data_IF_636636702317
#
_entry.id   IF_636636702317
#
_cell.length_a   1.000
_cell.length_b   1.000
_cell.length_c   1.000
_cell.angle_alpha   90.00
_cell.angle_beta   90.00
_cell.angle_gamma   90.00
#
_symmetry.space_group_name_H-M   'P 1'
#
loop_
_entity.id
_entity.type
_entity.pdbx_description
1 polymer ?
#
# COMPACT_ATOMS: atom_id res chain seq x y z
N UNK A 1 19.98 42.66 16.80
CA UNK A 1 19.14 41.62 15.84
C UNK A 1 20.42 40.62 14.97
N UNK A 2 19.62 39.63 15.77
CA UNK A 2 20.45 38.05 15.60
C UNK A 2 20.01 37.37 14.13
N UNK A 3 20.94 37.51 13.22
CA UNK A 3 19.88 36.78 12.26
C UNK A 3 20.52 35.10 12.25
N UNK A 4 19.54 34.19 12.22
CA UNK A 4 19.66 33.36 12.36
C UNK A 4 20.48 32.34 11.58
N UNK A 5 21.66 31.21 11.19
CA UNK A 5 22.07 30.88 10.56
C UNK A 5 21.06 30.13 9.61
N UNK A 6 20.81 30.30 8.33
CA UNK A 6 20.33 29.67 7.13
C UNK A 6 20.59 27.92 7.45
N UNK A 7 19.73 27.34 7.40
CA UNK A 7 20.03 25.66 7.52
C UNK A 7 20.25 25.27 6.13
N UNK A 8 21.53 24.58 6.30
CA UNK A 8 22.68 24.07 5.43
C UNK A 8 21.56 23.14 4.69
N UNK A 9 21.92 22.71 3.19
CA UNK A 9 21.06 22.12 2.31
C UNK A 9 21.49 20.62 2.90
N UNK A 10 20.50 19.57 2.60
CA UNK A 10 20.47 18.76 3.43
C UNK A 10 21.59 17.49 3.08
N UNK A 11 22.38 16.81 4.53
CA UNK A 11 23.75 15.86 3.92
C UNK A 11 23.15 14.62 3.21
N UNK A 12 22.98 14.24 2.01
CA UNK A 12 22.71 12.57 1.50
C UNK A 12 24.12 12.04 1.21
N UNK A 13 24.92 11.38 2.01
CA UNK A 13 26.40 10.52 1.68
C UNK A 13 27.26 11.52 1.54
N UNK A 14 27.44 12.48 2.65
CA UNK A 14 28.96 13.01 2.88
C UNK A 14 29.17 13.97 1.76
N UNK A 15 28.87 14.31 0.61
CA UNK A 15 28.90 15.44 -0.28
C UNK A 15 28.44 15.95 -0.29
N UNK A 16 28.87 17.08 -0.38
CA UNK A 16 27.84 18.88 -0.62
C UNK A 16 27.10 18.80 -2.14
N UNK A 17 25.78 19.00 -2.25
CA UNK A 17 24.70 18.69 -3.20
C UNK A 17 25.40 19.38 -3.96
N UNK A 18 25.93 18.28 -5.48
CA UNK A 18 25.81 18.76 -6.70
C UNK A 18 25.12 19.19 -8.06
N UNK A 19 24.21 20.20 -7.71
CA UNK A 19 23.30 20.52 -8.76
C UNK A 19 23.78 19.76 -9.59
N UNK A 20 23.49 18.95 -10.96
CA UNK A 20 23.53 18.48 -12.11
C UNK A 20 24.37 17.08 -11.95
N UNK A 21 24.66 15.98 -11.28
CA UNK A 21 24.94 14.95 -10.91
C UNK A 21 24.16 14.04 -11.53
N UNK A 22 24.21 13.31 -12.70
CA UNK A 22 23.17 12.50 -13.27
C UNK A 22 23.00 11.03 -11.96
N UNK A 23 23.51 11.09 -11.12
CA UNK A 23 23.60 9.77 -11.08
C UNK A 23 23.12 10.02 -9.53
N UNK A 24 23.54 10.97 -9.14
CA UNK A 24 22.14 11.48 -7.41
C UNK A 24 21.11 11.78 -7.69
N UNK A 25 20.98 12.43 -9.16
CA UNK A 25 19.75 12.76 -9.40
C UNK A 25 18.78 11.33 -9.96
N UNK A 26 19.40 10.19 -10.55
CA UNK A 26 18.72 9.07 -10.58
C UNK A 26 18.43 8.44 -9.22
N UNK A 27 18.88 8.57 -8.02
CA UNK A 27 18.94 7.90 -6.84
C UNK A 27 17.82 8.57 -6.28
N UNK A 28 17.47 10.04 -6.20
CA UNK A 28 16.49 10.83 -5.55
C UNK A 28 15.65 10.68 -6.26
N UNK A 29 14.97 10.67 -7.58
CA UNK A 29 13.76 9.87 -8.31
C UNK A 29 13.76 8.15 -7.65
N UNK A 30 14.38 7.04 -7.68
CA UNK A 30 14.53 6.15 -7.08
C UNK A 30 13.56 6.30 -5.79
N UNK A 31 14.12 6.73 -5.20
CA UNK A 31 13.68 7.47 -3.62
C UNK A 31 12.26 7.75 -3.79
N UNK A 32 11.89 9.17 -4.77
CA UNK A 32 11.19 9.68 -4.72
C UNK A 32 10.07 8.72 -5.36
N UNK A 33 10.19 8.06 -6.06
CA UNK A 33 8.95 6.93 -6.61
C UNK A 33 9.41 5.62 -5.73
N UNK A 34 9.55 5.30 -4.83
CA UNK A 34 9.29 4.48 -3.42
C UNK A 34 8.51 4.85 -2.93
N UNK A 35 8.58 6.00 -2.25
CA UNK A 35 8.05 7.07 -0.82
C UNK A 35 6.35 6.81 -1.81
N UNK A 36 6.41 6.92 -2.97
CA UNK A 36 4.99 7.74 -3.76
C UNK A 36 3.97 6.19 -3.68
N UNK A 37 5.14 5.40 -4.13
CA UNK A 37 4.54 3.81 -4.10
C UNK A 37 3.47 3.29 -2.71
N UNK A 38 4.61 3.90 -1.76
CA UNK A 38 4.15 3.33 -0.29
C UNK A 38 2.70 4.50 -0.28
N UNK A 39 2.94 5.39 0.21
CA UNK A 39 2.15 6.61 0.03
C UNK A 39 0.79 5.83 -0.50
N UNK A 40 0.46 5.49 -1.48
CA UNK A 40 -0.12 4.84 -2.27
C UNK A 40 -1.07 3.84 -1.73
N UNK A 41 0.22 2.79 -1.07
CA UNK A 41 -0.57 1.41 -0.65
C UNK A 41 -1.60 2.27 0.81
N UNK A 42 -0.71 2.87 1.47
CA UNK A 42 -1.30 3.70 2.75
C UNK A 42 -2.31 4.39 2.51
N UNK A 43 -2.71 4.82 1.58
CA UNK A 43 -4.02 5.54 1.29
C UNK A 43 -4.98 4.50 0.97
N UNK A 44 -4.85 3.65 0.34
CA UNK A 44 -5.68 2.59 0.05
C UNK A 44 -6.11 1.83 0.88
N UNK A 45 -5.31 1.03 2.20
CA UNK A 45 -5.46 0.44 2.99
C UNK A 45 -6.58 1.36 4.01
N UNK A 46 -6.35 2.71 4.25
CA UNK A 46 -7.00 3.44 4.94
C UNK A 46 -8.00 3.85 4.60
N UNK A 47 -8.36 3.87 3.18
CA UNK A 47 -9.48 3.78 2.75
C UNK A 47 -10.64 2.09 2.88
N UNK A 48 -10.26 1.20 2.70
CA UNK A 48 -10.22 0.13 2.71
C UNK A 48 -11.23 -0.06 4.38
N UNK A 49 -10.28 0.34 5.26
CA UNK A 49 -10.51 0.39 6.84
C UNK A 49 -11.65 1.30 7.23
N UNK A 50 -11.80 2.57 6.14
CA UNK A 50 -12.67 3.10 6.43
C UNK A 50 -14.21 2.70 6.07
N UNK A 51 -14.14 2.00 4.80
CA UNK A 51 -15.54 1.34 4.28
C UNK A 51 -15.64 0.18 5.64
N UNK A 52 -15.15 -0.83 5.59
CA UNK A 52 -14.80 -1.73 6.88
C UNK A 52 -15.77 -1.27 7.92
N UNK A 53 -15.40 -0.14 8.21
CA UNK A 53 -15.78 0.74 9.78
C UNK A 53 -17.28 1.22 9.43
N UNK A 54 -17.56 1.59 8.48
CA UNK A 54 -18.94 1.74 7.78
C UNK A 54 -19.95 0.90 7.62
N UNK A 55 -19.63 -0.01 7.09
CA UNK A 55 -20.23 -1.44 6.51
C UNK A 55 -20.14 -2.44 8.26
N UNK A 56 -19.48 -2.52 9.54
CA UNK A 56 -19.82 -2.79 10.25
C UNK A 56 -20.77 -1.63 11.25
N UNK A 57 -20.52 -0.64 11.17
CA UNK A 57 -21.50 0.18 11.63
C UNK A 57 -22.97 0.23 11.49
N UNK A 58 -23.30 0.02 10.10
CA UNK A 58 -24.30 0.06 9.51
C UNK A 58 -24.98 -1.20 9.57
N UNK A 59 -24.26 -2.86 9.45
CA UNK A 59 -25.01 -3.98 9.61
C UNK A 59 -24.04 -4.89 10.52
N UNK A 60 -23.80 -4.49 11.26
CA UNK A 60 -23.02 -5.22 12.44
C UNK A 60 -21.81 -6.16 11.82
N UNK A 61 -20.64 -6.55 12.83
CA UNK A 61 -20.03 -8.00 11.73
C UNK A 61 -20.44 -9.43 11.33
N UNK A 62 -20.85 -9.58 10.10
CA UNK A 62 -20.92 -10.94 9.79
C UNK A 62 -19.75 -11.99 9.77
N UNK A 63 -20.34 -12.76 8.74
CA UNK A 63 -19.36 -14.03 8.50
C UNK A 63 -19.01 -13.45 6.85
N UNK A 64 -19.81 -12.94 6.63
CA UNK A 64 -19.22 -12.81 4.83
C UNK A 64 -17.91 -11.81 5.16
N UNK A 65 -18.01 -10.97 5.92
CA UNK A 65 -17.27 -9.49 6.19
C UNK A 65 -15.95 -10.52 6.45
N UNK A 66 -16.04 -11.55 7.58
CA UNK A 66 -15.00 -11.77 8.17
C UNK A 66 -14.53 -12.60 7.28
N UNK A 67 -14.75 -13.40 5.96
CA UNK A 67 -13.99 -14.31 5.12
C UNK A 67 -13.47 -13.94 4.24
N UNK A 68 -14.08 -12.51 3.76
CA UNK A 68 -13.79 -11.19 2.94
C UNK A 68 -12.31 -10.93 3.16
N UNK A 69 -12.45 -10.59 4.66
CA UNK A 69 -11.22 -9.71 5.29
C UNK A 69 -9.86 -10.72 5.58
N UNK A 70 -10.19 -12.10 5.65
CA UNK A 70 -9.32 -13.23 5.73
C UNK A 70 -8.66 -13.60 4.88
N UNK A 71 -9.32 -13.13 3.60
CA UNK A 71 -9.36 -13.77 2.24
C UNK A 71 -7.96 -12.57 1.45
N UNK A 72 -8.51 -11.53 1.69
CA UNK A 72 -7.39 -10.13 1.58
C UNK A 72 -6.42 -9.82 2.37
N UNK A 73 -6.24 -10.65 3.62
CA UNK A 73 -5.10 -10.96 4.44
C UNK A 73 -4.43 -11.63 4.14
N UNK A 74 -4.74 -12.78 3.47
CA UNK A 74 -4.33 -13.57 2.85
C UNK A 74 -2.79 -13.40 1.80
N UNK A 75 -3.77 -12.94 0.86
CA UNK A 75 -3.49 -12.61 -0.25
C UNK A 75 -1.78 -11.17 -0.39
N UNK A 76 -2.26 -10.40 1.01
CA UNK A 76 -1.22 -9.28 1.58
C UNK A 76 -0.09 -10.35 1.87
N UNK A 77 0.03 -11.09 2.58
CA UNK A 77 0.84 -12.34 3.54
C UNK A 77 1.58 -12.59 2.32
N UNK A 78 0.92 -13.61 1.36
CA UNK A 78 1.75 -14.27 0.70
C UNK A 78 2.60 -12.85 -0.60
N UNK A 79 1.80 -11.97 -1.27
CA UNK A 79 2.13 -11.09 -1.94
C UNK A 79 3.73 -10.38 -1.00
N UNK A 80 3.37 -10.11 0.12
CA UNK A 80 4.66 -9.40 0.67
C UNK A 80 5.97 -10.56 1.07
N UNK A 81 5.75 -11.54 0.79
CA UNK A 81 6.25 -13.17 1.29
C UNK A 81 6.98 -13.10 2.70
N UNK A 82 5.89 -13.06 3.25
CA UNK A 82 5.58 -13.12 4.92
C UNK A 82 4.92 -14.59 5.17
N UNK A 83 4.23 -14.80 4.07
CA UNK A 83 3.85 -16.84 4.00
C UNK A 83 4.12 -16.82 3.01
N UNK A 84 3.65 -18.51 2.11
CA UNK A 84 3.79 -18.93 0.79
C UNK A 84 2.52 -19.58 0.83
N UNK A 85 1.82 -19.36 -0.11
CA UNK A 85 0.68 -20.50 -0.30
C UNK A 85 -0.05 -20.64 -1.41
N UNK A 86 0.35 -21.89 -2.03
CA UNK A 86 0.53 -22.63 -3.36
C UNK A 86 -1.31 -22.24 -3.67
N UNK A 87 -2.05 -22.39 -3.38
CA UNK A 87 -3.43 -22.22 -4.01
C UNK A 87 -3.64 -20.13 -4.43
N UNK A 88 -2.86 -19.63 -3.70
CA UNK A 88 -2.63 -17.94 -4.15
C UNK A 88 -1.84 -17.77 -5.22
N UNK A 89 -0.75 -18.62 -4.95
CA UNK A 89 0.16 -18.58 -6.25
C UNK A 89 0.05 -19.15 -7.65
N UNK A 90 -1.21 -20.24 -7.88
CA UNK A 90 -1.92 -20.53 -8.60
C UNK A 90 -2.70 -19.27 -9.47
N UNK A 91 -3.92 -18.77 -8.72
CA UNK A 91 -4.83 -17.72 -8.81
C UNK A 91 -3.22 -16.49 -9.41
N UNK A 92 -2.42 -16.31 -9.15
CA UNK A 92 -1.66 -14.92 -9.33
C UNK A 92 -1.30 -15.35 -10.80
N UNK A 93 -0.53 -16.65 -11.06
CA UNK A 93 -0.26 -16.65 -11.95
C UNK A 93 -1.16 -16.84 -13.54
N UNK A 94 -2.18 -17.66 -12.99
CA UNK A 94 -3.27 -17.82 -14.32
C UNK A 94 -4.06 -16.18 -14.27
N UNK A 95 -4.29 -15.31 -13.58
CA UNK A 95 -5.18 -14.15 -13.77
C UNK A 95 -4.02 -12.88 -13.37
N UNK A 96 -3.04 -12.93 -12.48
CA UNK A 96 -2.00 -11.62 -12.35
C UNK A 96 -2.40 -11.31 -10.74
N UNK A 97 -2.97 -10.05 -10.42
CA UNK A 97 -2.87 -9.63 -9.49
C UNK A 97 -4.43 -10.03 -8.99
N UNK A 98 -4.30 -11.03 -7.79
CA UNK A 98 -5.69 -11.42 -7.66
C UNK A 98 -6.69 -10.27 -6.97
N UNK A 99 -7.73 -10.30 -7.28
CA UNK A 99 -9.24 -9.89 -6.88
C UNK A 99 -9.87 -9.84 -5.65
N UNK A 100 -9.91 -9.66 -4.95
CA UNK A 100 -10.62 -10.33 -3.71
C UNK A 100 -12.34 -9.57 -3.80
N UNK A 101 -12.87 -11.14 -3.54
CA UNK A 101 -14.75 -11.21 -3.97
C UNK A 101 -15.09 -11.00 -2.53
N UNK A 102 -16.10 -10.33 -2.78
CA UNK A 102 -16.83 -10.54 -1.57
C UNK A 102 -17.94 -11.49 -1.52
N UNK A 103 -17.96 -12.04 0.00
CA UNK A 103 -18.14 -13.43 -0.28
C UNK A 103 -19.99 -13.69 0.41
N UNK A 104 -20.35 -12.51 0.61
CA UNK A 104 -21.88 -12.33 1.12
C UNK A 104 -22.77 -12.61 0.04
N UNK A 105 -23.89 -12.52 0.39
CA UNK A 105 -24.91 -11.78 -0.61
C UNK A 105 -25.02 -10.69 -0.97
N UNK A 106 -24.93 -10.37 -2.38
CA UNK A 106 -25.43 -9.07 -3.14
C UNK A 106 -26.48 -9.10 -3.27
N UNK A 107 -27.48 -7.94 -2.88
CA UNK A 107 -28.79 -7.92 -3.20
C UNK A 107 -28.50 -7.13 -4.25
N UNK A 108 -29.11 -7.79 -5.88
CA UNK A 108 -28.97 -7.28 -6.90
C UNK A 108 -30.38 -6.61 -6.98
N UNK A 109 -30.30 -5.38 -6.91
CA UNK A 109 -31.34 -4.41 -7.48
C UNK A 109 -31.75 -4.28 -8.83
N UNK A 110 -32.34 -4.95 -9.30
CA UNK A 110 -33.25 -5.37 -10.82
C UNK A 110 -34.20 -4.30 -11.11
#
# INVERSE_FOLDING_TARGET
MTTKPNPGPPVICGRPYVLFDPEQTAEIKRVERKNELIERIIQGLDSALVAVDEYVYEYLPDKALRDTVLEAVGFLLHVSGAEYDEEIEEIMVSTGLPEIKWKGEVETLC
#
